data_IF_779063712268
#
_entry.id   IF_779063712268
#
_cell.length_a   1.000
_cell.length_b   1.000
_cell.length_c   1.000
_cell.angle_alpha   90.00
_cell.angle_beta   90.00
_cell.angle_gamma   90.00
#
_symmetry.space_group_name_H-M   'P 1'
#
loop_
_entity.id
_entity.type
_entity.pdbx_description
1 polymer ?
#
# COMPACT_ATOMS: atom_id res chain seq x y z
N UNK A 1 -33.32 -48.52 -1.86
CA UNK A 1 -34.94 -48.17 -0.48
C UNK A 1 -34.47 -46.76 0.27
N UNK A 2 -34.62 -45.70 -0.17
CA UNK A 2 -36.00 -45.05 -0.37
C UNK A 2 -35.42 -43.58 -0.79
N UNK A 3 -35.70 -42.94 -1.89
CA UNK A 3 -35.82 -41.73 -2.35
C UNK A 3 -36.85 -40.65 -1.48
N UNK A 4 -36.40 -39.59 -1.81
CA UNK A 4 -36.96 -38.52 -1.66
C UNK A 4 -36.35 -37.05 -1.47
N UNK A 5 -36.33 -36.18 -2.18
CA UNK A 5 -37.18 -34.95 -2.79
C UNK A 5 -36.75 -33.80 -3.06
N UNK A 6 -37.08 -33.08 -4.55
CA UNK A 6 -36.76 -31.86 -4.78
C UNK A 6 -37.12 -30.57 -4.11
N UNK A 7 -36.73 -29.64 -4.15
CA UNK A 7 -37.52 -28.25 -3.89
C UNK A 7 -36.81 -27.09 -4.34
N UNK A 8 -37.51 -27.06 -5.86
CA UNK A 8 -37.05 -25.99 -6.51
C UNK A 8 -37.98 -24.23 -5.66
N UNK A 9 -37.38 -23.14 -5.42
CA UNK A 9 -37.73 -22.34 -5.22
C UNK A 9 -37.94 -21.33 -6.10
N UNK A 10 -38.52 -21.11 -7.51
CA UNK A 10 -38.44 -19.60 -7.90
C UNK A 10 -38.53 -18.30 -7.27
N UNK A 11 -37.74 -17.01 -8.01
CA UNK A 11 -38.56 -16.01 -6.75
C UNK A 11 -37.72 -14.87 -8.15
N UNK A 12 -38.54 -14.75 -8.60
CA UNK A 12 -39.44 -13.49 -9.15
C UNK A 12 -38.12 -11.67 -9.07
N UNK A 13 -37.85 -11.71 -10.66
CA UNK A 13 -36.78 -10.26 -11.01
C UNK A 13 -38.55 -9.19 -10.82
N UNK A 14 -38.24 -8.13 -10.01
CA UNK A 14 -39.00 -7.09 -10.10
C UNK A 14 -37.88 -5.97 -10.65
N UNK A 15 -38.25 -5.69 -12.16
CA UNK A 15 -37.87 -4.43 -12.20
C UNK A 15 -38.24 -3.02 -12.07
N UNK A 16 -37.32 -2.06 -11.49
CA UNK A 16 -38.44 -0.96 -11.36
C UNK A 16 -37.62 0.39 -12.30
N UNK A 17 -39.10 0.54 -13.33
CA UNK A 17 -38.70 1.41 -14.71
C UNK A 17 -38.70 2.48 -13.95
N UNK A 18 -37.64 3.70 -14.15
CA UNK A 18 -37.82 5.09 -13.93
C UNK A 18 -38.58 5.76 -14.93
N UNK A 19 -39.85 6.35 -15.33
CA UNK A 19 -40.13 7.53 -16.55
C UNK A 19 -39.97 8.67 -15.59
N UNK A 20 -38.77 9.37 -16.77
CA UNK A 20 -38.62 10.85 -16.84
C UNK A 20 -40.20 12.05 -17.29
N UNK A 21 -40.46 12.13 -16.37
CA UNK A 21 -41.44 13.46 -17.01
C UNK A 21 -41.09 14.92 -16.69
N UNK A 22 -41.09 15.58 -18.05
CA UNK A 22 -40.73 16.83 -18.58
C UNK A 22 -42.13 17.50 -18.40
N UNK A 23 -41.69 18.27 -17.67
CA UNK A 23 -43.24 19.24 -17.46
C UNK A 23 -42.85 20.44 -17.85
N UNK A 24 -42.92 21.55 -18.82
CA UNK A 24 -42.89 22.67 -19.28
C UNK A 24 -43.97 23.49 -18.69
N UNK A 25 -43.62 24.17 -17.81
CA UNK A 25 -45.09 25.54 -17.61
C UNK A 25 -44.17 26.95 -17.50
N UNK A 26 -44.73 27.75 -18.04
CA UNK A 26 -44.83 29.54 -18.58
C UNK A 26 -45.05 29.90 -17.27
N UNK A 27 -44.47 30.85 -16.92
CA UNK A 27 -45.20 31.82 -15.75
C UNK A 27 -44.36 32.30 -15.15
N UNK A 28 -44.49 33.62 -15.59
CA UNK A 28 -44.21 34.97 -15.03
C UNK A 28 -44.27 35.51 -13.62
N UNK A 29 -43.63 35.51 -12.71
CA UNK A 29 -43.69 36.32 -11.85
C UNK A 29 -42.25 36.73 -10.67
N UNK A 30 -41.71 38.29 -10.75
CA UNK A 30 -41.08 38.60 -10.26
C UNK A 30 -41.00 38.59 -8.43
N UNK A 31 -40.09 38.26 -8.25
CA UNK A 31 -39.24 38.16 -6.79
C UNK A 31 -37.97 38.22 -6.67
N UNK A 32 -37.60 39.59 -6.02
CA UNK A 32 -36.31 39.71 -5.72
C UNK A 32 -36.21 38.18 -4.76
N UNK A 33 -35.07 37.25 -5.20
CA UNK A 33 -34.18 36.27 -4.13
C UNK A 33 -32.88 36.48 -4.38
N UNK A 34 -32.35 36.44 -3.35
CA UNK A 34 -30.86 36.76 -2.55
C UNK A 34 -29.95 35.36 -3.63
N UNK A 35 -29.28 35.20 -4.28
CA UNK A 35 -28.17 34.61 -4.91
C UNK A 35 -27.05 34.36 -3.67
N UNK A 36 -27.66 32.54 -3.28
CA UNK A 36 -26.90 32.10 -2.48
C UNK A 36 -26.13 30.56 -3.63
N UNK A 37 -25.32 31.60 -3.93
CA UNK A 37 -24.02 31.39 -4.63
C UNK A 37 -23.62 29.64 -4.14
N UNK A 38 -23.84 28.69 -3.92
CA UNK A 38 -23.60 27.71 -3.68
C UNK A 38 -22.43 27.24 -4.72
N UNK A 39 -20.68 28.24 -4.48
CA UNK A 39 -20.07 27.39 -4.75
C UNK A 39 -19.38 26.02 -4.87
N UNK A 40 -19.77 25.19 -5.79
CA UNK A 40 -19.11 23.63 -6.14
C UNK A 40 -17.84 24.33 -6.13
N UNK A 41 -17.23 24.30 -4.99
CA UNK A 41 -15.70 23.86 -4.84
C UNK A 41 -15.57 22.38 -6.08
N UNK A 42 -14.86 22.82 -7.17
CA UNK A 42 -14.35 22.02 -7.68
C UNK A 42 -12.98 21.44 -7.18
N UNK A 43 -12.91 20.15 -6.69
CA UNK A 43 -11.84 19.87 -6.06
C UNK A 43 -10.69 19.85 -7.15
N UNK A 44 -9.60 20.50 -7.85
CA UNK A 44 -8.54 20.88 -8.25
C UNK A 44 -7.41 19.31 -7.82
N UNK A 45 -7.50 18.58 -8.48
CA UNK A 45 -6.98 17.32 -9.00
C UNK A 45 -5.59 17.73 -9.09
N UNK A 46 -3.99 16.95 -8.48
CA UNK A 46 -2.80 17.33 -9.13
C UNK A 46 -2.89 16.99 -9.97
N UNK A 47 -1.94 17.71 -10.80
CA UNK A 47 -1.22 17.21 -12.44
C UNK A 47 -0.80 15.74 -11.82
N UNK A 48 -0.66 15.01 -12.76
CA UNK A 48 -0.32 13.44 -12.80
C UNK A 48 0.21 13.37 -14.58
N UNK A 49 1.78 13.58 -14.16
CA UNK A 49 2.33 13.17 -15.33
C UNK A 49 3.41 11.76 -15.32
N UNK A 50 3.58 11.18 -16.26
CA UNK A 50 4.51 9.54 -16.48
C UNK A 50 5.42 9.96 -17.71
N UNK A 51 6.66 9.94 -17.05
CA UNK A 51 7.59 9.71 -18.21
C UNK A 51 8.96 8.95 -18.02
N UNK A 52 8.81 8.07 -19.30
CA UNK A 52 9.56 6.72 -18.61
C UNK A 52 9.42 6.07 -17.50
N UNK A 53 10.08 5.83 -16.29
CA UNK A 53 10.27 5.31 -15.49
C UNK A 53 10.06 6.20 -13.83
N UNK A 54 9.76 7.48 -14.32
CA UNK A 54 9.31 8.65 -13.08
C UNK A 54 7.89 8.86 -13.63
N UNK A 55 6.99 8.77 -12.26
CA UNK A 55 5.48 9.35 -12.09
C UNK A 55 5.80 10.54 -11.05
N UNK A 56 4.90 11.95 -11.75
CA UNK A 56 4.89 13.07 -10.94
C UNK A 56 3.60 12.87 -10.10
N UNK A 57 3.29 13.78 -9.14
CA UNK A 57 1.52 13.81 -8.66
C UNK A 57 1.84 14.89 -7.79
N UNK A 58 1.10 16.08 -8.42
CA UNK A 58 1.64 17.60 -8.26
C UNK A 58 3.51 17.78 -7.96
N UNK A 59 3.12 17.92 -6.70
CA UNK A 59 4.72 18.36 -6.56
C UNK A 59 5.56 16.60 -5.86
N UNK A 60 5.07 15.80 -5.81
CA UNK A 60 5.43 14.18 -5.88
C UNK A 60 6.41 13.59 -6.40
N UNK A 61 7.44 12.97 -6.17
CA UNK A 61 8.24 12.13 -7.55
C UNK A 61 8.50 10.90 -7.28
N UNK A 62 7.93 10.05 -8.02
CA UNK A 62 8.21 8.39 -7.78
C UNK A 62 8.82 8.16 -8.86
N UNK A 63 9.97 7.15 -8.54
CA UNK A 63 11.38 6.46 -9.74
C UNK A 63 11.31 5.35 -9.55
N UNK A 64 11.15 4.70 -10.75
CA UNK A 64 11.88 3.07 -10.43
C UNK A 64 13.36 2.88 -11.32
N UNK A 65 14.21 2.46 -10.09
CA UNK A 65 15.75 2.27 -11.10
C UNK A 65 16.06 0.79 -11.06
N UNK A 66 16.90 0.42 -12.04
CA UNK A 66 17.17 -0.34 -11.87
C UNK A 66 16.06 -1.70 -12.12
N UNK A 67 16.20 -2.78 -12.66
CA UNK A 67 15.42 -4.47 -12.46
C UNK A 67 16.08 -5.59 -11.73
N UNK A 68 15.36 -6.06 -10.90
CA UNK A 68 15.66 -7.31 -10.23
C UNK A 68 16.19 -8.34 -10.86
N UNK A 69 17.46 -8.64 -10.97
CA UNK A 69 17.73 -9.69 -11.18
C UNK A 69 17.65 -11.21 -10.44
N UNK A 70 15.98 -12.04 -11.40
CA UNK A 70 16.05 -12.92 -10.20
C UNK A 70 17.11 -14.43 -10.54
N UNK A 71 17.89 -14.24 -11.29
CA UNK A 71 18.48 -15.42 -11.62
C UNK A 71 20.62 -14.91 -11.16
N UNK A 72 20.10 -13.23 -10.42
CA UNK A 72 21.71 -13.71 -9.24
C UNK A 72 22.11 -14.35 -8.58
N UNK A 73 23.52 -14.65 -8.59
CA UNK A 73 24.44 -15.47 -7.36
C UNK A 73 23.98 -15.02 -6.11
N UNK A 74 23.90 -13.59 -6.07
CA UNK A 74 24.59 -13.04 -5.04
C UNK A 74 23.73 -12.01 -4.77
N UNK A 75 22.38 -12.19 -3.44
CA UNK A 75 21.37 -11.29 -3.10
C UNK A 75 21.65 -10.10 -1.77
N UNK A 76 22.89 -9.85 -1.84
CA UNK A 76 23.73 -8.62 -0.60
C UNK A 76 23.48 -7.08 -1.13
N UNK A 77 23.15 -7.03 -2.51
CA UNK A 77 23.36 -5.68 -3.20
C UNK A 77 22.69 -5.53 -4.12
N UNK A 78 21.57 -4.55 -3.83
CA UNK A 78 21.12 -4.25 -4.72
C UNK A 78 20.77 -3.86 -6.23
N UNK A 79 20.02 -4.07 -6.63
CA UNK A 79 19.65 -4.39 -8.46
C UNK A 79 19.01 -3.38 -8.63
N UNK A 80 17.61 -3.46 -7.81
CA UNK A 80 16.56 -2.23 -8.36
C UNK A 80 16.59 -1.18 -6.83
N UNK A 81 15.91 -0.28 -7.70
CA UNK A 81 15.42 0.68 -5.93
C UNK A 81 14.27 1.26 -6.72
N UNK A 82 13.68 2.03 -5.75
CA UNK A 82 12.68 2.77 -5.61
C UNK A 82 12.68 4.35 -5.20
N UNK A 83 13.17 5.03 -5.73
CA UNK A 83 13.39 6.66 -4.98
C UNK A 83 11.44 7.54 -5.14
N UNK A 84 11.34 7.91 -3.89
CA UNK A 84 10.73 9.02 -3.93
C UNK A 84 10.40 10.18 -3.00
N UNK A 85 10.19 11.33 -3.53
CA UNK A 85 10.26 12.70 -2.61
C UNK A 85 9.40 12.88 -1.65
N UNK A 86 8.36 11.69 -1.10
CA UNK A 86 7.15 12.08 -0.03
C UNK A 86 6.13 10.62 -0.12
N UNK A 87 5.87 10.73 0.46
CA UNK A 87 4.48 9.84 0.70
C UNK A 87 3.15 10.07 0.45
N UNK A 88 2.80 8.92 -0.11
CA UNK A 88 1.01 9.97 -0.71
C UNK A 88 0.86 10.53 0.30
N UNK A 89 -0.15 11.34 0.16
CA UNK A 89 -0.69 12.29 0.83
C UNK A 89 -1.80 11.58 1.05
N UNK A 90 -2.76 10.74 0.07
CA UNK A 90 -3.85 9.93 0.52
C UNK A 90 -3.95 9.00 -0.03
N UNK A 91 -5.32 8.53 -0.69
CA UNK A 91 -5.58 7.37 -1.08
C UNK A 91 -5.46 7.25 -2.63
N UNK A 92 -5.86 8.42 -3.13
CA UNK A 92 -6.21 8.50 -4.64
C UNK A 92 -4.75 9.16 -5.18
N UNK A 93 -3.41 9.19 -4.65
CA UNK A 93 -2.42 9.45 -4.63
C UNK A 93 -1.72 8.29 -4.73
N UNK A 94 -1.96 7.43 -3.59
CA UNK A 94 -1.46 5.83 -3.41
C UNK A 94 -1.90 5.12 -4.90
N UNK A 95 -3.40 5.01 -4.84
CA UNK A 95 -4.14 4.33 -6.07
C UNK A 95 -3.24 4.68 -7.91
N UNK A 96 -3.53 6.06 -7.69
CA UNK A 96 -2.36 6.74 -8.60
C UNK A 96 -0.93 6.20 -9.06
N UNK A 97 -0.32 6.47 -7.99
CA UNK A 97 0.95 6.01 -7.71
C UNK A 97 1.28 4.36 -8.10
N UNK A 98 0.56 3.43 -7.66
CA UNK A 98 0.08 2.27 -8.11
C UNK A 98 -0.15 1.60 -9.23
N UNK A 99 -1.12 2.08 -9.88
CA UNK A 99 -1.35 1.97 -11.17
C UNK A 99 -1.11 2.39 -12.35
N UNK A 100 -0.67 3.55 -12.21
CA UNK A 100 0.38 3.97 -13.13
C UNK A 100 1.42 3.77 -13.19
N UNK A 101 2.33 3.61 -12.43
CA UNK A 101 3.98 3.05 -12.20
C UNK A 101 4.26 1.85 -11.65
N UNK A 102 4.02 2.07 -9.72
CA UNK A 102 4.92 1.05 -8.79
C UNK A 102 4.36 -0.71 -9.31
N UNK A 103 2.80 -0.27 -9.14
CA UNK A 103 1.76 -2.15 -9.55
C UNK A 103 2.95 -2.51 -10.84
N UNK A 104 3.48 -1.98 -11.16
CA UNK A 104 3.47 -2.65 -12.82
C UNK A 104 4.57 -3.29 -12.94
N UNK A 105 5.47 -3.65 -11.50
CA UNK A 105 6.69 -4.22 -11.73
C UNK A 105 6.80 -4.82 -10.21
N UNK A 106 7.51 -5.71 -10.07
CA UNK A 106 7.68 -6.27 -8.77
C UNK A 106 8.71 -5.30 -7.84
N UNK A 107 9.55 -4.92 -8.04
CA UNK A 107 10.55 -4.03 -7.12
C UNK A 107 9.60 -2.97 -6.43
N UNK A 108 8.23 -1.91 -7.70
CA UNK A 108 7.20 -1.17 -7.27
C UNK A 108 6.49 -1.14 -6.32
N UNK A 109 5.81 -2.58 -6.42
CA UNK A 109 4.95 -3.50 -5.27
C UNK A 109 5.69 -3.56 -3.91
N UNK A 110 6.82 -3.96 -4.32
CA UNK A 110 7.45 -4.11 -2.82
C UNK A 110 8.09 -3.17 -2.09
N UNK A 111 7.98 -1.64 -3.11
CA UNK A 111 8.50 -0.45 -2.25
C UNK A 111 7.20 0.21 -1.97
N UNK A 112 5.86 -0.02 -2.26
CA UNK A 112 4.72 0.80 -1.33
C UNK A 112 4.49 0.34 -0.21
N UNK A 113 5.16 -0.91 0.27
CA UNK A 113 4.64 -1.75 1.66
C UNK A 113 5.21 -0.08 2.72
N UNK A 114 6.80 0.40 2.52
CA UNK A 114 7.05 1.22 3.84
C UNK A 114 5.63 2.99 3.70
N UNK A 115 5.07 2.78 2.18
CA UNK A 115 4.05 3.88 1.81
C UNK A 115 3.00 3.22 2.52
N UNK A 116 2.89 2.46 2.29
CA UNK A 116 1.59 1.96 3.64
C UNK A 116 0.89 1.87 4.99
N UNK A 117 2.51 1.28 5.25
CA UNK A 117 2.36 1.36 6.41
C UNK A 117 2.44 2.35 7.21
N UNK A 118 3.10 3.44 6.92
CA UNK A 118 3.17 5.14 6.73
C UNK A 118 1.85 5.53 6.76
N UNK A 119 0.88 5.43 5.28
CA UNK A 119 -0.36 5.61 5.74
C UNK A 119 -0.88 5.17 6.56
N UNK A 120 -0.83 4.03 7.13
CA UNK A 120 -1.66 3.30 8.37
C UNK A 120 -1.21 3.69 9.80
N UNK A 121 -0.22 4.50 9.72
CA UNK A 121 0.17 4.98 11.21
C UNK A 121 -0.13 6.67 10.80
N UNK A 122 -0.46 7.25 10.00
CA UNK A 122 -1.35 8.54 10.00
C UNK A 122 -3.01 8.15 10.30
N UNK A 123 -3.40 7.81 9.19
CA UNK A 123 -5.10 7.39 9.32
C UNK A 123 -4.97 5.90 9.13
N UNK A 124 -5.43 4.92 9.87
CA UNK A 124 -5.63 3.30 9.83
C UNK A 124 -6.47 3.19 9.18
N UNK A 125 -7.78 4.05 8.83
CA UNK A 125 -8.77 3.54 7.51
C UNK A 125 -8.00 3.83 6.58
N UNK A 126 -7.25 4.69 6.20
CA UNK A 126 -7.08 5.42 4.61
C UNK A 126 -5.61 3.69 4.39
N UNK A 127 -4.91 3.97 5.69
CA UNK A 127 -3.83 2.66 5.38
C UNK A 127 -4.33 1.02 5.15
N UNK A 128 -5.69 0.77 5.88
CA UNK A 128 -6.25 -0.22 5.46
C UNK A 128 -6.59 -0.56 3.97
N UNK A 129 -7.29 0.71 3.26
CA UNK A 129 -7.84 0.89 2.07
C UNK A 129 -6.27 0.69 1.20
N UNK A 130 -5.15 1.29 1.21
CA UNK A 130 -3.64 1.20 0.73
C UNK A 130 -3.27 -0.11 0.78
N UNK A 131 -3.24 -1.20 2.22
CA UNK A 131 -2.67 -2.66 2.10
C UNK A 131 -3.87 -3.08 1.16
N UNK A 132 -5.28 -3.06 0.80
CA UNK A 132 -6.34 -3.84 0.33
C UNK A 132 -5.82 -3.51 -1.17
N UNK A 133 -5.65 -2.40 -1.38
CA UNK A 133 -5.05 -2.56 -2.82
C UNK A 133 -4.03 -3.77 -3.43
N UNK A 134 -2.59 -2.90 -2.33
CA UNK A 134 -1.53 -3.26 -2.76
C UNK A 134 -1.25 -5.02 -2.23
N UNK A 135 -2.00 -5.72 -1.47
CA UNK A 135 -2.13 -7.43 -0.74
C UNK A 135 -3.03 -7.86 -1.60
N UNK A 136 -2.79 -9.03 -1.68
CA UNK A 136 -3.01 -10.33 -2.12
C UNK A 136 -3.89 -10.81 -1.46
N UNK A 137 -5.30 -10.60 -1.70
CA UNK A 137 -6.51 -11.34 -0.72
C UNK A 137 -6.28 -10.77 0.58
N UNK A 138 -7.60 -10.92 1.41
CA UNK A 138 -8.35 -10.55 3.19
C UNK A 138 -7.00 -10.96 3.84
N UNK A 139 -6.82 -12.32 4.05
CA UNK A 139 -6.25 -13.22 4.96
C UNK A 139 -4.64 -12.14 5.28
N UNK A 140 -4.21 -11.49 4.08
CA UNK A 140 -2.59 -10.90 3.90
C UNK A 140 -3.22 -9.86 4.92
N UNK A 141 -3.98 -9.04 4.43
CA UNK A 141 -4.34 -7.24 4.91
C UNK A 141 -5.23 -7.50 6.32
N UNK A 142 -5.95 -8.39 6.72
CA UNK A 142 -6.15 -8.46 7.96
C UNK A 142 -4.80 -8.89 9.35
N UNK A 143 -3.86 -9.89 8.88
CA UNK A 143 -2.87 -10.05 9.67
C UNK A 143 -1.76 -8.82 9.71
N UNK A 144 -1.55 -8.06 8.88
CA UNK A 144 -1.00 -7.30 8.56
C UNK A 144 -1.52 -6.04 9.54
N UNK A 145 -2.57 -5.54 9.35
CA UNK A 145 -3.45 -4.84 10.05
C UNK A 145 -3.91 -4.79 11.53
N UNK A 146 -3.54 -6.02 11.64
CA UNK A 146 -3.57 -6.70 13.41
C UNK A 146 -2.27 -6.67 13.86
N UNK A 147 -1.24 -7.01 13.05
CA UNK A 147 0.08 -6.67 13.60
C UNK A 147 0.32 -5.14 14.02
N UNK A 148 -0.13 -4.32 12.80
CA UNK A 148 0.39 -3.02 12.69
C UNK A 148 -0.81 -1.90 13.91
N UNK A 149 -1.93 -2.32 14.22
CA UNK A 149 -2.64 -1.71 15.39
C UNK A 149 -1.87 -1.74 16.53
N UNK A 150 -1.06 -3.07 17.24
CA UNK A 150 -0.35 -2.90 18.08
C UNK A 150 1.28 -2.41 17.85
N UNK A 151 1.38 -2.46 16.33
CA UNK A 151 3.09 -1.90 16.52
C UNK A 151 2.98 -0.24 16.43
N UNK A 152 1.99 0.14 15.96
CA UNK A 152 1.63 1.92 15.77
C UNK A 152 0.52 2.77 16.59
N UNK A 153 0.28 1.85 17.00
CA UNK A 153 -1.46 2.28 17.58
C UNK A 153 -1.14 1.96 18.83
N UNK A 154 -0.76 3.45 20.24
CA UNK A 154 -0.65 3.09 21.28
C UNK A 154 -2.57 3.04 21.54
N UNK A 155 -2.57 1.93 22.07
CA UNK A 155 -3.87 1.34 22.62
C UNK A 155 -3.64 2.32 24.41
N UNK A 156 -5.18 2.35 24.76
CA UNK A 156 -5.23 2.77 25.95
C UNK A 156 -4.71 2.18 26.97
N UNK A 157 -4.03 0.85 26.98
CA UNK A 157 -3.18 0.06 27.87
C UNK A 157 -1.55 0.08 27.75
N UNK A 158 -1.46 0.98 26.89
CA UNK A 158 -0.34 1.15 26.28
C UNK A 158 0.40 2.05 27.13
N UNK A 159 1.71 1.96 27.93
CA UNK A 159 2.27 3.64 28.24
C UNK A 159 2.91 4.35 27.16
N UNK A 160 3.02 5.40 26.86
CA UNK A 160 3.78 6.34 25.92
C UNK A 160 4.91 6.18 25.69
N UNK A 161 5.91 5.42 26.52
CA UNK A 161 7.13 4.61 26.90
C UNK A 161 7.15 3.44 26.23
N UNK A 162 6.36 2.54 25.95
CA UNK A 162 5.77 1.29 25.36
C UNK A 162 7.21 0.76 24.58
N UNK A 163 8.33 -0.05 24.62
CA UNK A 163 9.17 -0.44 23.43
C UNK A 163 8.13 -1.08 22.59
N UNK A 164 6.98 -1.31 22.77
CA UNK A 164 6.13 -2.09 21.29
C UNK A 164 5.93 -1.01 20.57
N UNK A 165 5.79 -0.03 20.33
CA UNK A 165 5.21 1.47 19.68
C UNK A 165 6.53 1.65 19.00
N UNK A 166 6.39 1.15 17.66
CA UNK A 166 7.67 1.34 16.71
C UNK A 166 7.07 2.30 15.38
N UNK A 167 6.80 3.92 15.55
CA UNK A 167 6.29 4.71 14.70
C UNK A 167 7.23 4.57 13.29
N UNK A 168 8.65 4.21 14.03
CA UNK A 168 9.34 4.80 12.81
C UNK A 168 9.28 3.22 11.56
N UNK A 169 8.32 2.65 11.82
CA UNK A 169 8.69 1.14 11.69
C UNK A 169 8.50 1.04 9.89
N UNK A 170 7.86 2.47 9.32
CA UNK A 170 8.16 2.71 7.73
C UNK A 170 9.73 3.40 7.31
N UNK A 171 9.76 3.65 8.04
CA UNK A 171 11.30 4.44 8.02
C UNK A 171 12.17 3.40 7.92
N UNK A 172 12.40 2.77 8.68
CA UNK A 172 13.26 1.33 8.99
C UNK A 172 13.69 0.77 7.70
N UNK A 173 12.27 0.82 6.72
CA UNK A 173 12.66 -0.02 5.45
C UNK A 173 13.51 0.73 4.43
N UNK A 174 13.59 2.24 4.93
CA UNK A 174 14.63 3.06 3.64
C UNK A 174 15.82 3.07 3.83
N UNK A 175 16.26 3.25 2.66
CA UNK A 175 17.99 3.63 2.64
C UNK A 175 18.65 4.42 4.00
N UNK A 176 19.50 4.55 4.25
CA UNK A 176 20.15 5.28 5.30
C UNK A 176 19.63 5.46 6.68
N UNK A 177 18.18 4.67 6.51
CA UNK A 177 18.01 4.85 7.96
C UNK A 177 18.48 3.53 9.37
N UNK A 178 19.23 3.76 10.53
CA UNK A 178 18.75 2.90 11.49
C UNK A 178 18.32 2.98 12.84
N UNK A 179 18.77 1.89 13.61
CA UNK A 179 18.35 2.49 15.19
C UNK A 179 19.66 3.59 15.97
N UNK A 180 20.64 3.79 15.33
CA UNK A 180 22.17 4.63 15.72
C UNK A 180 21.22 6.32 15.33
N UNK A 181 20.63 6.49 14.05
CA UNK A 181 20.16 7.72 13.43
C UNK A 181 18.73 7.96 14.24
N UNK A 182 18.34 7.18 15.09
CA UNK A 182 16.74 7.10 14.85
C UNK A 182 16.09 7.13 14.05
N UNK A 183 16.10 6.21 13.32
CA UNK A 183 15.60 5.94 11.83
C UNK A 183 15.66 7.05 11.06
N UNK A 184 16.26 8.39 11.03
CA UNK A 184 16.22 9.48 9.76
C UNK A 184 16.98 8.58 8.33
N UNK A 185 15.93 8.58 7.28
CA UNK A 185 15.98 7.81 6.22
C UNK A 185 17.33 9.24 5.11
N UNK A 186 17.73 8.94 4.40
CA UNK A 186 18.46 9.38 3.68
C UNK A 186 17.14 10.14 2.47
N UNK A 187 17.14 11.08 2.00
CA UNK A 187 16.41 12.24 1.13
C UNK A 187 17.09 11.87 -0.07
N UNK A 188 16.48 12.06 -1.56
CA UNK A 188 15.21 11.40 -1.30
C UNK A 188 15.18 9.81 -1.04
N UNK A 189 13.63 9.57 -0.23
CA UNK A 189 13.53 7.94 0.55
C UNK A 189 13.58 7.27 -0.71
N UNK A 190 14.28 6.29 -0.45
CA UNK A 190 14.75 5.29 -1.35
C UNK A 190 14.23 3.24 -0.63
N UNK A 191 14.00 2.71 -1.48
CA UNK A 191 14.15 1.55 -0.88
C UNK A 191 14.98 0.93 -1.80
N UNK A 192 16.08 -0.02 -1.10
CA UNK A 192 16.66 -0.74 -2.00
C UNK A 192 16.37 -2.35 -1.82
N UNK A 193 16.33 -2.81 -3.37
CA UNK A 193 15.68 -3.90 -3.28
C UNK A 193 16.92 -5.13 -3.79
N UNK A 194 16.86 -6.43 -4.17
CA UNK A 194 17.43 -7.39 -4.64
C UNK A 194 17.03 -8.60 -4.79
N UNK A 195 17.16 -9.86 -5.64
CA UNK A 195 16.60 -11.29 -5.31
C UNK A 195 16.77 -11.99 -3.92
N UNK A 196 15.91 -12.52 -4.11
CA UNK A 196 16.10 -13.83 -3.15
C UNK A 196 16.72 -15.17 -3.86
N UNK A 197 17.14 -16.10 -3.14
CA UNK A 197 17.67 -17.07 -3.71
C UNK A 197 16.31 -18.34 -3.98
N UNK A 198 15.59 -17.79 -4.01
CA UNK A 198 13.99 -18.46 -4.18
C UNK A 198 13.83 -17.96 -5.39
N UNK A 199 14.16 -16.71 -6.19
CA UNK A 199 14.15 -16.46 -7.75
C UNK A 199 12.79 -16.21 -8.19
N UNK A 200 12.19 -16.96 -9.48
CA UNK A 200 10.33 -16.66 -9.77
C UNK A 200 9.92 -18.29 -9.38
N UNK A 201 9.08 -18.54 -8.96
CA UNK A 201 8.05 -19.57 -9.05
C UNK A 201 6.83 -19.57 -9.58
N UNK A 202 6.55 -20.35 -10.67
CA UNK A 202 4.65 -20.32 -11.00
C UNK A 202 4.72 -20.75 -10.01
N UNK A 203 3.14 -20.69 -9.70
CA UNK A 203 2.39 -20.93 -8.48
C UNK A 203 0.81 -20.95 -8.38
N UNK A 204 0.03 -21.92 -9.71
CA UNK A 204 -0.95 -22.14 -10.24
C UNK A 204 -2.03 -22.34 -9.23
N UNK A 205 -2.08 -22.69 -7.99
CA UNK A 205 -2.74 -23.16 -7.03
C UNK A 205 -3.33 -21.38 -6.68
N UNK A 206 -2.47 -20.51 -6.71
CA UNK A 206 -2.50 -19.02 -6.73
C UNK A 206 -2.59 -17.96 -8.06
N UNK A 207 -2.84 -19.05 -8.82
CA UNK A 207 -3.52 -18.04 -10.01
C UNK A 207 -2.34 -16.96 -10.45
N UNK A 208 -1.64 -17.36 -10.39
CA UNK A 208 0.26 -16.33 -10.92
C UNK A 208 1.37 -16.92 -10.72
N UNK A 209 2.08 -15.93 -11.18
CA UNK A 209 4.29 -16.26 -10.53
C UNK A 209 4.34 -15.17 -9.55
N UNK A 210 5.04 -16.09 -8.23
CA UNK A 210 5.44 -15.85 -7.44
C UNK A 210 7.20 -15.28 -7.38
N UNK A 211 6.90 -13.89 -7.49
CA UNK A 211 8.33 -13.24 -6.86
C UNK A 211 9.31 -13.50 -5.90
N UNK A 212 10.11 -13.35 -5.62
CA UNK A 212 10.72 -13.28 -4.12
C UNK A 212 12.23 -12.43 -3.99
N UNK A 213 11.44 -11.66 -2.94
CA UNK A 213 12.72 -10.77 -3.15
C UNK A 213 12.93 -10.39 -1.94
N UNK A 214 13.94 -9.42 -1.47
CA UNK A 214 14.48 -8.69 -0.72
C UNK A 214 14.33 -7.32 -0.26
N UNK A 215 13.73 -6.53 0.43
CA UNK A 215 14.25 -5.35 0.76
C UNK A 215 15.23 -5.29 1.79
N UNK A 216 16.27 -4.52 1.20
CA UNK A 216 17.44 -4.51 2.06
C UNK A 216 17.08 -3.01 2.98
N UNK A 217 17.34 -3.47 4.11
CA UNK A 217 17.12 -2.17 5.34
C UNK A 217 17.93 -2.81 6.99
N UNK A 218 18.25 -1.79 7.25
CA UNK A 218 19.14 -1.40 8.61
C UNK A 218 18.58 -2.34 10.41
N UNK A 219 17.14 -1.83 9.50
CA UNK A 219 15.92 -1.86 11.12
C UNK A 219 16.02 -3.22 11.71
N UNK A 220 16.57 -4.12 11.36
CA UNK A 220 16.64 -5.67 12.20
C UNK A 220 17.86 -6.07 11.89
N UNK A 221 18.35 -7.43 12.94
CA UNK A 221 19.44 -8.09 12.66
C UNK A 221 19.95 -8.27 11.20
N UNK A 222 19.53 -9.31 10.39
CA UNK A 222 19.14 -9.08 9.15
C UNK A 222 18.50 -7.89 7.96
N UNK A 223 19.89 -7.69 7.67
CA UNK A 223 19.59 -6.56 6.41
C UNK A 223 18.75 -6.59 5.17
N UNK A 224 18.09 -8.08 5.50
CA UNK A 224 17.41 -8.44 4.31
C UNK A 224 16.14 -8.54 5.00
N UNK A 225 15.05 -8.11 4.24
CA UNK A 225 13.99 -8.16 4.43
C UNK A 225 13.10 -9.16 3.54
N UNK A 226 12.13 -10.47 3.71
CA UNK A 226 11.89 -10.94 2.49
C UNK A 226 10.27 -10.38 1.93
N UNK A 227 9.84 -10.30 0.63
CA UNK A 227 8.90 -9.90 0.12
C UNK A 227 8.73 -10.76 -1.09
N UNK A 228 7.79 -11.93 -0.85
CA UNK A 228 6.82 -12.28 -1.89
C UNK A 228 6.04 -11.42 -2.94
N UNK A 229 5.76 -11.39 -4.11
CA UNK A 229 5.55 -10.06 -5.04
C UNK A 229 4.71 -11.31 -6.15
N UNK A 230 3.07 -11.71 -5.79
CA UNK A 230 2.45 -12.34 -7.36
C UNK A 230 1.94 -11.57 -8.05
N UNK A 231 1.93 -11.45 -9.54
CA UNK A 231 1.60 -11.58 -10.84
C UNK A 231 0.79 -12.26 -11.08
N UNK A 232 -1.05 -11.76 -10.86
CA UNK A 232 -1.93 -12.68 -10.79
C UNK A 232 -1.47 -12.93 -12.87
N UNK A 233 -2.18 -14.55 -12.86
CA UNK A 233 -1.76 -14.54 -14.66
C UNK A 233 -2.81 -13.47 -15.27
N UNK A 234 -3.46 -12.93 -14.94
CA UNK A 234 -4.64 -11.77 -16.06
C UNK A 234 -4.32 -10.69 -15.49
N UNK A 235 -2.88 -10.16 -15.00
CA UNK A 235 -2.61 -8.69 -14.35
C UNK A 235 -1.41 -7.96 -14.69
N UNK A 236 -1.46 -6.75 -15.00
CA UNK A 236 -0.39 -6.12 -15.22
C UNK A 236 0.23 -5.43 -14.12
N UNK A 237 -0.77 -6.00 -13.16
CA UNK A 237 -0.24 -5.41 -11.42
C UNK A 237 0.35 -6.71 -10.75
N UNK A 238 1.23 -6.09 -9.95
CA UNK A 238 2.13 -7.00 -9.02
C UNK A 238 1.53 -7.09 -7.94
N UNK A 239 1.11 -7.98 -6.78
CA UNK A 239 0.72 -7.99 -5.31
C UNK A 239 1.13 -8.49 -4.29
N UNK A 240 1.53 -7.52 -3.20
CA UNK A 240 2.10 -8.78 -2.15
C UNK A 240 1.35 -9.53 -1.77
N UNK A 241 1.89 -10.86 -1.61
CA UNK A 241 1.44 -12.27 -1.43
C UNK A 241 2.15 -12.50 0.26
N UNK A 242 3.07 -11.99 0.61
CA UNK A 242 3.65 -12.39 1.66
C UNK A 242 5.01 -10.92 2.13
N UNK A 243 4.69 -10.22 3.06
CA UNK A 243 6.02 -9.45 3.57
C UNK A 243 5.60 -9.38 5.16
N UNK A 244 5.77 -10.64 5.87
CA UNK A 244 5.58 -11.06 7.01
C UNK A 244 7.10 -10.55 8.08
N UNK A 245 8.44 -10.73 7.06
CA UNK A 245 9.47 -9.61 7.74
C UNK A 245 9.44 -8.58 7.39
N UNK A 246 8.61 -7.37 7.21
CA UNK A 246 8.50 -6.22 6.72
C UNK A 246 8.10 -5.59 8.33
N UNK A 247 7.07 -6.39 8.59
CA UNK A 247 6.40 -5.33 10.09
C UNK A 247 6.24 -6.36 11.17
N UNK A 248 7.99 -6.83 11.40
CA UNK A 248 8.29 -7.11 12.94
C UNK A 248 8.47 -6.31 13.36
N UNK A 249 9.19 -6.67 14.52
CA UNK A 249 9.64 -5.69 15.49
C UNK A 249 11.14 -5.31 15.14
N UNK A 250 10.87 -3.93 15.00
CA UNK A 250 12.78 -3.31 14.46
C UNK A 250 13.58 -3.38 15.96
N UNK A 251 15.09 -2.78 15.44
CA UNK A 251 15.40 -2.65 16.66
C UNK A 251 15.27 -1.66 17.34
N UNK A 252 15.18 -1.03 18.81
CA UNK A 252 14.31 -0.37 19.05
C UNK A 252 15.61 0.80 18.91
N UNK A 253 15.66 2.03 18.67
CA UNK A 253 16.47 3.43 18.81
C UNK A 253 17.54 3.44 19.86
N UNK A 254 18.36 3.75 19.63
CA UNK A 254 20.07 3.62 20.53
C UNK A 254 19.92 4.98 21.50
N UNK A 255 19.69 4.34 22.56
CA UNK A 255 19.90 5.53 24.03
C UNK A 255 18.46 5.67 24.45
N UNK A 256 17.26 4.76 23.64
CA UNK A 256 15.92 4.74 24.33
C UNK A 256 15.75 3.84 25.82
N UNK A 257 15.03 4.32 26.74
CA UNK A 257 14.71 3.25 27.77
C UNK A 257 14.29 1.61 27.07
N UNK A 258 14.83 1.15 27.88
CA UNK A 258 14.98 -0.60 27.38
C UNK A 258 14.25 -1.40 28.49
N UNK A 259 14.08 -0.91 29.62
CA UNK A 259 13.43 -1.18 30.66
C UNK A 259 14.24 -1.58 31.54
N UNK A 260 13.55 -2.32 32.65
CA UNK A 260 15.04 -2.90 33.97
C UNK A 260 15.67 -3.96 33.28
N UNK A 261 17.01 -4.02 33.51
CA UNK A 261 17.56 -4.95 33.37
C UNK A 261 17.99 -5.97 34.03
#
# INVERSE_FOLDING_TARGET
MTTKHFSRLLSAILGLSFTLLASCNSGTATSTTADSDTGTVQEVRPAVNLTGNTLTYGDHVYTVDGEIDFNAKSHKKATASVTFSNVPSDYAEFETVYTQLLGKTPQGAAAMIPMAIEMFARDNAVGQKCLGLLCNGSATVDDMVRILKTKLVASQYSSPNDSYIQRYMAAALLKGADNKNAYTADEPYTVEMCSSPNGTKDAPLTGGTVYYLYILANGWDTFQRAVDVLQPYNSEYYKIFNCSSTYTQCKTIVGEWQGLK
#
